data_IF_624734174299
#
_entry.id   IF_624734174299
#
_cell.length_a   1.000
_cell.length_b   1.000
_cell.length_c   1.000
_cell.angle_alpha   90.00
_cell.angle_beta   90.00
_cell.angle_gamma   90.00
#
_symmetry.space_group_name_H-M   'P 1'
#
loop_
_entity.id
_entity.type
_entity.pdbx_description
1 polymer ?
#
# COMPACT_ATOMS: atom_id res chain seq x y z
N UNK A 1 -6.98 18.69 -11.16
CA UNK A 1 -6.83 17.24 -11.72
C UNK A 1 -6.97 16.45 -9.88
N UNK A 2 -8.38 16.34 -10.05
CA UNK A 2 -9.07 15.57 -8.60
C UNK A 2 -8.32 14.17 -8.37
N UNK A 3 -7.00 14.41 -6.85
CA UNK A 3 -6.86 14.06 -6.18
C UNK A 3 -7.31 12.70 -5.76
N UNK A 4 -7.32 11.33 -6.14
CA UNK A 4 -8.29 10.06 -5.70
C UNK A 4 -8.02 9.52 -4.74
N UNK A 5 -8.85 9.60 -3.57
CA UNK A 5 -8.64 9.26 -2.22
C UNK A 5 -9.30 8.03 -1.59
N UNK A 6 -8.58 7.25 -1.41
CA UNK A 6 -8.90 5.35 -0.97
C UNK A 6 -8.99 5.04 0.58
N UNK A 7 -10.24 4.78 0.96
CA UNK A 7 -9.66 4.47 2.34
C UNK A 7 -9.95 3.03 2.37
N UNK A 8 -8.79 2.27 2.86
CA UNK A 8 -8.41 0.68 2.70
C UNK A 8 -8.36 0.58 4.10
N UNK A 9 -8.73 -0.93 4.46
CA UNK A 9 -8.35 -1.73 5.60
C UNK A 9 -7.96 -3.04 5.37
N UNK A 10 -6.17 -3.42 5.66
CA UNK A 10 -5.75 -4.47 5.41
C UNK A 10 -5.02 -5.32 6.95
N UNK A 11 -4.47 -6.38 6.71
CA UNK A 11 -3.82 -7.37 7.20
C UNK A 11 -2.29 -6.97 7.29
N UNK A 12 -1.33 -6.04 8.43
CA UNK A 12 -0.22 -6.36 7.89
C UNK A 12 0.26 -7.86 7.90
N UNK A 13 1.53 -8.17 7.54
CA UNK A 13 2.16 -9.04 6.99
C UNK A 13 3.53 -8.93 6.58
N UNK A 14 4.71 -9.87 7.44
CA UNK A 14 5.98 -10.02 7.43
C UNK A 14 6.22 -10.68 6.22
N UNK A 15 7.23 -10.10 5.15
CA UNK A 15 8.00 -10.80 3.86
C UNK A 15 8.86 -11.89 4.40
N UNK A 16 8.11 -13.14 4.08
CA UNK A 16 9.44 -14.59 4.40
C UNK A 16 10.46 -13.88 4.25
N UNK A 17 11.53 -13.56 3.12
CA UNK A 17 12.73 -13.43 2.77
C UNK A 17 13.70 -13.39 3.74
N UNK A 18 14.93 -13.83 3.71
CA UNK A 18 16.26 -13.77 4.27
C UNK A 18 16.41 -12.92 5.71
N UNK A 19 16.13 -11.66 5.62
CA UNK A 19 16.21 -10.66 6.54
C UNK A 19 14.44 -10.14 7.06
N UNK A 20 13.70 -10.66 6.62
CA UNK A 20 12.64 -10.40 7.70
C UNK A 20 12.18 -8.95 7.54
N UNK A 21 12.46 -8.19 7.30
CA UNK A 21 12.31 -6.89 8.11
C UNK A 21 11.48 -5.66 7.12
N UNK A 22 10.83 -6.42 5.99
CA UNK A 22 10.08 -5.73 5.12
C UNK A 22 8.12 -6.17 5.88
N UNK A 23 7.85 -5.11 6.31
CA UNK A 23 6.31 -5.44 6.31
C UNK A 23 5.44 -4.67 4.86
N UNK A 24 3.81 -5.40 4.92
CA UNK A 24 3.12 -5.20 3.65
C UNK A 24 1.85 -5.21 4.44
N UNK A 25 0.89 -4.20 3.27
CA UNK A 25 -0.36 -4.38 3.60
C UNK A 25 -0.86 -4.69 2.39
N UNK A 26 -1.99 -5.52 2.49
CA UNK A 26 -2.66 -5.64 0.75
C UNK A 26 -3.64 -4.55 1.18
N UNK A 27 -3.82 -4.20 -0.61
CA UNK A 27 -4.84 -2.85 -0.43
C UNK A 27 -5.75 -3.62 -1.08
N UNK A 28 -7.41 -3.48 -0.80
CA UNK A 28 -8.54 -4.45 -0.89
C UNK A 28 -8.56 -4.94 -2.67
N UNK A 29 -9.31 -5.83 -3.15
CA UNK A 29 -9.50 -5.78 -4.09
C UNK A 29 -10.65 -4.66 -5.07
N UNK A 30 -11.68 -3.97 -4.24
CA UNK A 30 -12.31 -3.36 -5.20
C UNK A 30 -11.64 -1.87 -5.26
N UNK A 31 -10.50 -1.39 -4.52
CA UNK A 31 -9.81 -0.75 -4.21
C UNK A 31 -8.44 -0.26 -5.40
N UNK A 32 -7.99 -1.73 -5.14
CA UNK A 32 -7.09 -2.10 -6.20
C UNK A 32 -7.26 -2.46 -8.05
N UNK A 33 -9.00 -2.67 -8.10
CA UNK A 33 -9.36 -2.43 -9.28
C UNK A 33 -9.94 -1.30 -10.32
N UNK A 34 -10.14 -0.34 -8.52
CA UNK A 34 -9.98 1.13 -9.23
C UNK A 34 -9.00 1.39 -9.65
N UNK A 35 -8.14 1.35 -8.89
CA UNK A 35 -6.59 1.90 -9.14
C UNK A 35 -6.11 1.64 -10.50
N UNK A 36 -6.33 0.03 -10.79
CA UNK A 36 -5.80 -0.63 -11.84
C UNK A 36 -6.81 0.15 -13.34
N UNK A 37 -7.81 0.37 -13.29
CA UNK A 37 -8.67 0.67 -14.11
C UNK A 37 -8.16 1.94 -14.68
N UNK A 38 -7.66 3.21 -13.47
CA UNK A 38 -7.46 4.55 -14.08
C UNK A 38 -6.25 5.25 -13.83
N UNK A 39 -5.28 4.08 -13.87
CA UNK A 39 -4.08 3.89 -14.41
C UNK A 39 -3.82 3.74 -16.19
N UNK A 40 -4.20 4.13 -16.52
CA UNK A 40 -4.68 3.60 -18.19
C UNK A 40 -2.76 4.29 -19.21
N UNK A 41 -2.01 4.69 -18.34
CA UNK A 41 -0.54 5.23 -19.00
C UNK A 41 0.46 4.23 -18.70
N UNK A 42 1.41 3.48 -20.27
CA UNK A 42 1.98 2.70 -19.94
C UNK A 42 3.21 2.46 -18.20
N UNK A 43 2.88 1.59 -17.39
CA UNK A 43 3.51 1.56 -16.17
C UNK A 43 4.95 1.82 -16.60
N UNK A 44 5.47 2.99 -16.16
CA UNK A 44 6.97 2.70 -15.95
C UNK A 44 7.57 1.61 -14.83
N UNK A 45 8.43 0.68 -15.31
CA UNK A 45 8.73 -0.15 -14.27
C UNK A 45 8.19 -1.06 -13.19
N UNK A 46 7.86 -2.44 -13.72
CA UNK A 46 6.77 -3.60 -12.44
C UNK A 46 5.66 -2.99 -12.50
N UNK A 47 4.87 -2.22 -13.34
CA UNK A 47 3.72 -1.96 -13.34
C UNK A 47 3.02 -1.50 -11.28
N UNK A 48 4.03 -0.73 -10.71
CA UNK A 48 3.86 0.19 -9.17
C UNK A 48 3.06 1.30 -9.87
N UNK A 49 2.55 1.54 -8.63
CA UNK A 49 1.43 3.17 -8.66
C UNK A 49 2.25 3.90 -7.65
N UNK A 50 2.31 5.07 -8.08
CA UNK A 50 3.17 5.98 -6.65
C UNK A 50 2.12 6.83 -5.89
N UNK A 51 1.78 6.71 -4.73
CA UNK A 51 1.09 6.94 -4.06
C UNK A 51 1.27 7.94 -2.51
N UNK A 52 0.38 8.52 -2.06
CA UNK A 52 0.68 9.20 -0.88
C UNK A 52 0.13 8.29 -0.09
N UNK A 53 0.66 7.72 1.41
CA UNK A 53 -0.27 6.48 1.85
C UNK A 53 -0.49 7.69 3.37
N UNK A 54 -1.06 7.29 4.35
CA UNK A 54 -1.73 8.12 5.62
C UNK A 54 -2.25 7.04 6.30
N UNK A 55 -1.59 6.91 7.38
CA UNK A 55 -1.94 5.18 8.60
C UNK A 55 -1.73 6.77 9.68
N UNK A 56 -2.93 6.89 10.79
CA UNK A 56 -3.25 7.44 11.86
C UNK A 56 -2.58 9.20 11.43
N UNK A 57 -1.82 9.55 12.09
CA UNK A 57 -0.86 10.95 12.34
C UNK A 57 -0.04 10.73 10.95
N UNK A 58 0.44 9.37 10.40
CA UNK A 58 1.48 9.38 9.50
C UNK A 58 1.60 9.63 7.99
N UNK A 59 2.13 10.48 7.34
CA UNK A 59 1.80 10.79 6.25
C UNK A 59 2.96 10.37 5.22
N UNK A 60 3.03 9.96 4.12
CA UNK A 60 4.21 9.43 3.90
C UNK A 60 4.05 8.74 1.81
N UNK A 61 5.56 9.49 1.00
CA UNK A 61 5.12 9.13 -0.25
C UNK A 61 5.96 8.06 -0.28
N UNK A 62 5.40 6.97 -1.43
CA UNK A 62 5.70 5.57 -1.59
C UNK A 62 4.69 4.90 -3.31
N UNK A 63 5.19 4.00 -3.20
CA UNK A 63 4.59 3.52 -4.25
C UNK A 63 3.69 2.35 -4.14
N UNK A 64 2.91 2.12 -4.61
CA UNK A 64 2.31 0.57 -4.32
C UNK A 64 2.72 -0.41 -5.19
N UNK A 65 2.68 -1.64 -5.22
CA UNK A 65 3.14 -3.11 -6.04
C UNK A 65 2.42 -3.84 -6.43
N UNK A 66 1.59 -4.11 -7.77
CA UNK A 66 0.96 -5.11 -7.99
C UNK A 66 2.00 -6.42 -7.82
N UNK A 67 0.51 -7.74 -6.99
CA UNK A 67 0.95 -8.59 -6.12
C UNK A 67 -0.03 -9.90 -7.63
N UNK A 68 0.75 -10.22 -8.20
CA UNK A 68 0.35 -11.58 -9.41
C UNK A 68 -0.26 -12.37 -8.01
N UNK A 69 0.15 -12.83 -7.55
CA UNK A 69 -0.56 -13.99 -6.20
C UNK A 69 -1.86 -13.59 -5.76
N UNK A 70 -2.30 -12.55 -5.29
CA UNK A 70 -3.54 -11.87 -4.31
C UNK A 70 -4.44 -11.03 -5.80
N UNK A 71 -3.95 -10.48 -7.12
CA UNK A 71 -4.59 -9.90 -7.71
C UNK A 71 -5.12 -8.76 -7.04
N UNK A 72 -4.00 -8.33 -6.28
CA UNK A 72 -4.44 -6.84 -5.42
C UNK A 72 -2.84 -5.95 -5.26
N UNK A 73 -2.74 -5.02 -4.88
CA UNK A 73 -1.69 -3.86 -4.73
C UNK A 73 -1.23 -4.03 -3.30
N UNK A 74 -0.29 -4.30 -3.22
CA UNK A 74 0.68 -4.16 -1.87
C UNK A 74 1.35 -2.87 -1.53
N UNK A 75 0.85 -2.45 0.02
CA UNK A 75 1.54 -0.99 0.16
C UNK A 75 3.04 -1.35 1.11
N UNK A 76 3.96 -1.36 0.96
CA UNK A 76 4.92 -1.80 1.56
C UNK A 76 5.34 -0.63 2.76
N UNK A 77 5.26 -0.96 4.36
CA UNK A 77 5.22 -0.12 5.19
C UNK A 77 6.75 0.51 5.74
N UNK A 78 7.12 1.31 6.21
CA UNK A 78 8.54 1.78 6.13
C UNK A 78 8.57 1.42 7.63
N UNK A 79 10.03 0.97 8.40
CA UNK A 79 9.97 0.91 9.76
C UNK A 79 9.54 2.01 10.87
N UNK A 80 9.99 3.42 10.10
CA UNK A 80 9.68 4.57 10.76
C UNK A 80 8.01 4.64 10.98
N UNK A 81 7.34 4.37 10.15
CA UNK A 81 5.73 4.63 10.37
C UNK A 81 5.61 3.61 11.18
N UNK A 82 5.80 2.22 11.28
CA UNK A 82 5.42 1.17 11.90
C UNK A 82 5.56 1.57 13.29
N UNK A 83 6.89 2.24 13.55
CA UNK A 83 7.00 2.33 14.97
C UNK A 83 6.42 3.71 15.30
N UNK A 84 6.10 4.63 14.93
CA UNK A 84 5.21 5.78 15.24
C UNK A 84 3.95 5.58 15.42
N UNK A 85 3.05 5.16 14.63
CA UNK A 85 2.01 4.21 15.12
C UNK A 85 1.48 2.70 15.42
N UNK A 86 2.43 2.49 15.95
CA UNK A 86 2.61 1.06 16.74
C UNK A 86 2.04 0.14 16.29
N UNK A 87 2.53 -0.46 14.70
CA UNK A 87 1.93 -1.35 13.89
C UNK A 87 2.73 -2.61 14.15
N UNK A 88 2.60 -3.90 14.18
CA UNK A 88 3.02 -5.18 14.57
C UNK A 88 2.26 -5.99 12.87
N UNK A 89 3.56 -6.89 12.95
CA UNK A 89 2.65 -8.06 12.37
C UNK A 89 1.32 -8.82 12.70
N UNK A 90 0.46 -9.29 12.42
CA UNK A 90 -0.44 -9.58 12.01
C UNK A 90 -1.77 -8.83 12.43
N UNK A 91 -1.40 -7.07 12.64
CA UNK A 91 -2.42 -5.91 12.86
C UNK A 91 -3.54 -6.00 11.92
N UNK A 92 -4.32 -5.49 12.10
CA UNK A 92 -5.42 -4.95 11.02
C UNK A 92 -5.38 -3.19 11.18
N UNK A 93 -4.55 -3.01 9.97
CA UNK A 93 -5.00 -1.07 9.82
C UNK A 93 -5.89 -0.82 9.20
N UNK A 94 -6.14 0.37 9.37
CA UNK A 94 -6.72 1.44 8.22
C UNK A 94 -5.92 2.23 8.05
N UNK A 95 -6.19 2.17 6.45
CA UNK A 95 -4.84 3.21 5.93
C UNK A 95 -5.76 4.18 4.70
N UNK A 96 -5.19 5.10 4.23
CA UNK A 96 -5.70 6.10 3.21
C UNK A 96 -4.78 6.32 2.12
N UNK A 97 -5.36 5.63 0.58
CA UNK A 97 -4.23 6.01 -0.64
C UNK A 97 -4.46 7.13 -1.05
N UNK A 98 -4.05 8.00 -1.84
CA UNK A 98 -4.01 9.60 -2.67
C UNK A 98 -2.92 8.98 -3.72
N UNK A 99 -3.97 8.97 -5.17
CA UNK A 99 -2.95 8.67 -6.05
C UNK A 99 -2.53 9.98 -6.47
N UNK A 100 -1.18 10.14 -7.04
CA UNK A 100 -0.89 11.18 -7.58
C UNK A 100 0.20 10.97 -9.16
#
# INVERSE_FOLDING_TARGET
>A
MVSAKYKVRGKVWLWPGENGAWHFVHVDKKTSEIIKKTQTTPRRGFGSVRVEATIGKTRWKTSIFPDSRSGTYLLPLKASVRRTEAIGDGDVISFTLEIR
#
